data_IF_493364247482
#
_entry.id   IF_493364247482
#
_cell.length_a   1.000
_cell.length_b   1.000
_cell.length_c   1.000
_cell.angle_alpha   90.00
_cell.angle_beta   90.00
_cell.angle_gamma   90.00
#
_symmetry.space_group_name_H-M   'P 1'
#
loop_
_entity.id
_entity.type
_entity.pdbx_description
1 polymer ?
#
# COMPACT_ATOMS: atom_id res chain seq x y z
N UNK A 1 21.62 21.53 9.43
CA UNK A 1 21.60 19.98 9.48
C UNK A 1 20.68 19.61 8.50
N UNK A 2 21.52 18.40 7.74
CA UNK A 2 20.28 18.18 6.81
C UNK A 2 19.15 17.26 7.48
N UNK A 3 18.04 17.99 7.37
CA UNK A 3 17.29 16.43 8.00
C UNK A 3 17.09 15.16 7.23
N UNK A 4 16.31 14.31 7.45
CA UNK A 4 16.33 12.81 7.52
C UNK A 4 14.63 12.81 7.08
N UNK A 5 13.92 12.52 6.33
CA UNK A 5 12.52 12.41 5.64
C UNK A 5 12.30 10.66 5.24
N UNK A 6 11.85 9.43 6.40
CA UNK A 6 10.75 8.77 6.03
C UNK A 6 9.87 8.67 4.64
N UNK A 7 10.50 8.26 3.18
CA UNK A 7 9.98 8.26 2.21
C UNK A 7 8.91 6.69 2.36
N UNK A 8 8.96 5.45 2.54
CA UNK A 8 8.01 4.69 3.01
C UNK A 8 8.42 4.20 4.21
N UNK A 9 6.82 4.10 4.93
CA UNK A 9 6.42 4.08 6.44
C UNK A 9 4.75 3.60 5.93
N UNK A 10 4.56 1.96 7.02
CA UNK A 10 3.27 1.39 6.94
C UNK A 10 2.45 2.18 8.51
N UNK A 11 1.56 2.19 8.23
CA UNK A 11 0.46 2.50 9.50
C UNK A 11 -0.44 1.24 9.41
N UNK A 12 -0.98 1.26 10.48
CA UNK A 12 -1.86 -0.19 10.79
C UNK A 12 -2.67 -0.18 9.92
N UNK A 13 -3.06 0.29 8.96
CA UNK A 13 -4.12 0.06 7.73
C UNK A 13 -3.67 -0.91 6.69
N UNK A 14 -2.02 -1.04 6.94
CA UNK A 14 -1.61 -1.89 5.93
C UNK A 14 -1.70 -3.36 6.90
N UNK A 15 -2.71 -3.99 6.68
CA UNK A 15 -3.25 -5.32 7.41
C UNK A 15 -1.96 -6.34 7.36
N UNK A 16 -1.64 -6.64 8.37
CA UNK A 16 -0.62 -7.42 8.86
C UNK A 16 0.70 -6.72 8.85
N UNK A 17 0.95 -5.33 8.00
CA UNK A 17 2.01 -5.11 8.14
C UNK A 17 2.49 -3.85 8.62
N UNK A 18 1.57 -3.28 9.02
CA UNK A 18 1.53 -2.11 10.09
C UNK A 18 1.67 -2.63 11.08
N UNK A 19 2.34 -1.51 12.63
CA UNK A 19 2.02 -1.68 13.73
C UNK A 19 2.04 -0.24 14.64
N UNK A 20 1.83 0.72 13.88
CA UNK A 20 1.82 2.49 14.62
C UNK A 20 0.22 2.93 13.53
N UNK A 21 -0.23 3.27 14.25
CA UNK A 21 -1.22 4.47 14.13
C UNK A 21 -0.73 5.92 13.13
N UNK A 22 -1.70 6.43 12.16
CA UNK A 22 -0.97 7.22 11.79
C UNK A 22 -0.31 8.69 13.14
N UNK A 23 -1.42 8.78 13.71
CA UNK A 23 -1.46 10.04 14.65
C UNK A 23 0.00 9.61 15.17
N UNK A 24 0.29 8.14 16.03
CA UNK A 24 1.95 8.10 16.33
C UNK A 24 2.79 8.18 15.35
N UNK A 25 3.00 7.81 14.40
CA UNK A 25 3.85 8.09 13.25
C UNK A 25 4.36 9.57 12.96
N UNK A 26 3.20 10.29 12.91
CA UNK A 26 3.00 12.00 12.94
C UNK A 26 3.78 12.63 14.64
N UNK A 27 3.29 12.54 15.57
CA UNK A 27 3.70 12.09 16.57
C UNK A 27 6.19 12.12 16.67
N UNK A 28 5.62 11.00 16.31
CA UNK A 28 7.33 10.59 16.59
C UNK A 28 8.13 11.48 15.21
N UNK A 29 7.61 11.36 14.21
CA UNK A 29 8.45 12.57 13.33
C UNK A 29 8.30 13.65 13.80
N UNK A 30 7.46 14.23 14.10
CA UNK A 30 7.51 15.59 14.66
C UNK A 30 8.68 15.57 16.01
N UNK A 31 8.47 14.44 17.04
CA UNK A 31 9.46 14.40 18.37
C UNK A 31 11.01 14.32 17.47
N UNK A 32 11.25 14.11 16.50
CA UNK A 32 12.26 13.82 16.20
C UNK A 32 13.03 15.25 15.17
N UNK A 33 12.13 16.25 15.13
CA UNK A 33 12.74 17.01 14.29
C UNK A 33 12.36 17.06 12.81
N UNK A 34 11.47 15.93 12.19
CA UNK A 34 11.16 15.76 10.70
C UNK A 34 10.98 16.88 10.14
N UNK A 35 10.71 17.58 9.01
CA UNK A 35 9.83 18.46 8.51
C UNK A 35 8.62 17.96 7.53
N UNK A 36 8.89 16.57 7.32
CA UNK A 36 7.73 15.66 6.43
C UNK A 36 8.26 14.10 6.40
N UNK A 37 7.00 13.19 5.96
CA UNK A 37 6.79 12.26 6.54
C UNK A 37 5.94 11.77 5.33
N UNK A 38 6.20 10.20 4.64
CA UNK A 38 5.56 9.83 3.91
C UNK A 38 4.52 8.47 4.67
N UNK A 39 3.09 8.62 4.14
CA UNK A 39 2.53 7.22 4.77
C UNK A 39 2.18 6.53 2.91
N UNK A 40 2.74 5.23 2.93
CA UNK A 40 3.31 4.39 2.20
C UNK A 40 2.29 3.20 2.48
N UNK A 41 1.07 3.15 2.59
CA UNK A 41 0.31 1.80 3.17
C UNK A 41 0.34 0.57 2.40
N UNK A 42 0.03 -0.26 2.43
CA UNK A 42 0.25 -1.47 1.76
C UNK A 42 -1.14 -1.82 0.86
N UNK A 43 -1.19 -1.92 -0.34
CA UNK A 43 -2.30 -2.07 -1.03
C UNK A 43 -3.51 -1.58 -0.74
N UNK A 44 -3.43 -0.47 -0.35
CA UNK A 44 -4.52 0.69 0.09
C UNK A 44 -3.94 2.30 0.87
N UNK A 45 -4.94 3.27 0.71
CA UNK A 45 -4.93 4.64 1.21
C UNK A 45 -6.18 5.03 1.96
N UNK A 46 -6.52 3.88 2.46
CA UNK A 46 -7.70 3.85 3.78
C UNK A 46 -6.92 4.99 5.21
N UNK A 47 -5.20 4.08 5.30
CA UNK A 47 -5.03 5.27 6.69
C UNK A 47 -4.61 7.44 6.10
N UNK A 48 -4.66 7.77 4.73
CA UNK A 48 -4.52 8.41 3.83
C UNK A 48 -5.18 9.75 4.86
N UNK A 49 -6.06 9.65 4.98
CA UNK A 49 -7.42 11.36 5.56
C UNK A 49 -6.79 11.07 7.37
N UNK A 50 -6.55 9.99 7.73
CA UNK A 50 -6.24 10.10 9.59
C UNK A 50 -4.78 10.46 9.48
N UNK A 51 -4.06 10.14 8.67
CA UNK A 51 -2.60 10.92 8.63
C UNK A 51 -2.51 12.09 8.40
N UNK A 52 -3.43 12.34 7.28
CA UNK A 52 -3.09 14.40 7.07
C UNK A 52 -3.62 14.86 8.23
N UNK A 53 -4.72 14.42 8.49
CA UNK A 53 -5.25 15.15 9.90
C UNK A 53 -4.08 15.00 11.30
N UNK A 54 -3.61 13.92 11.09
CA UNK A 54 -2.57 14.16 11.98
C UNK A 54 -1.36 14.78 12.18
N UNK A 55 -0.87 15.16 10.61
CA UNK A 55 0.22 15.41 10.31
C UNK A 55 0.11 17.29 10.94
N UNK A 56 -1.50 18.01 10.82
CA UNK A 56 -1.89 19.00 10.69
C UNK A 56 -2.38 19.18 12.26
N UNK A 57 -2.08 18.44 13.13
CA UNK A 57 -2.58 18.56 14.87
C UNK A 57 -1.81 19.29 15.47
N UNK A 58 -1.64 20.33 16.01
CA UNK A 58 -1.08 20.83 17.04
C UNK A 58 0.35 20.01 18.18
N UNK A 59 1.29 20.27 17.60
CA UNK A 59 2.51 19.24 18.37
C UNK A 59 3.10 18.56 17.18
N UNK A 60 2.79 18.12 15.98
CA UNK A 60 3.15 17.13 14.97
C UNK A 60 3.85 18.61 14.21
N UNK A 61 3.17 18.99 13.35
CA UNK A 61 3.49 20.18 12.47
C UNK A 61 4.87 19.50 11.39
N UNK A 62 4.07 18.50 10.63
CA UNK A 62 5.21 17.58 9.98
C UNK A 62 4.15 17.71 8.22
N UNK A 63 4.82 17.98 7.51
CA UNK A 63 4.32 18.29 6.02
C UNK A 63 4.51 16.40 5.68
N UNK A 64 2.53 16.04 5.28
CA UNK A 64 2.60 14.50 4.64
C UNK A 64 2.81 14.50 3.60
N UNK A 65 3.37 13.46 2.86
CA UNK A 65 3.57 12.58 1.62
C UNK A 65 2.84 11.86 1.47
N UNK A 66 1.64 12.13 0.70
CA UNK A 66 0.72 10.61 0.68
C UNK A 66 1.39 9.60 -0.74
N UNK A 67 1.29 8.24 -0.62
CA UNK A 67 1.87 7.56 -1.47
C UNK A 67 1.34 6.07 -1.29
N UNK A 68 1.47 5.17 -1.96
CA UNK A 68 1.26 3.58 -1.69
C UNK A 68 2.18 2.52 -1.83
N UNK A 69 2.02 1.49 -1.21
CA UNK A 69 3.16 0.43 -1.73
C UNK A 69 2.62 -0.77 -2.37
N UNK A 70 2.65 -1.03 -3.19
CA UNK A 70 1.59 -1.70 -4.49
C UNK A 70 2.82 -2.91 -4.73
N UNK A 71 1.75 -4.14 -4.70
CA UNK A 71 2.35 -5.31 -5.52
C UNK A 71 2.48 -5.34 -6.89
N UNK A 72 3.32 -5.71 -7.66
CA UNK A 72 3.56 -5.54 -9.15
C UNK A 72 3.79 -6.87 -9.92
N UNK A 73 3.32 -7.31 -11.17
CA UNK A 73 3.63 -8.12 -11.90
C UNK A 73 5.35 -8.14 -11.98
N UNK A 74 5.85 -9.13 -12.26
CA UNK A 74 7.58 -9.14 -12.74
C UNK A 74 7.71 -9.34 -13.85
N UNK A 75 8.28 -8.38 -14.51
CA UNK A 75 8.66 -8.15 -15.76
C UNK A 75 9.09 -9.07 -16.92
N UNK A 76 9.75 -10.08 -15.96
CA UNK A 76 10.02 -11.41 -16.33
C UNK A 76 8.60 -12.65 -16.61
N UNK A 77 7.70 -12.62 -15.85
CA UNK A 77 6.10 -13.22 -15.59
C UNK A 77 6.01 -13.39 -17.48
N UNK A 78 6.35 -12.98 -18.66
CA UNK A 78 6.11 -13.77 -19.72
C UNK A 78 6.61 -14.73 -20.03
N UNK A 79 7.76 -14.95 -18.92
CA UNK A 79 8.02 -16.56 -19.19
C UNK A 79 7.69 -17.04 -17.50
N UNK A 80 6.72 -18.24 -17.66
CA UNK A 80 6.52 -19.00 -16.81
C UNK A 80 6.95 -19.08 -15.45
N UNK A 81 6.84 -18.40 -14.48
CA UNK A 81 6.71 -19.27 -12.86
C UNK A 81 5.87 -20.40 -12.92
N UNK A 82 6.19 -21.29 -12.72
CA UNK A 82 6.01 -22.82 -12.43
C UNK A 82 5.53 -22.23 -11.24
N UNK A 83 4.06 -21.83 -10.62
CA UNK A 83 3.21 -21.88 -9.51
C UNK A 83 3.81 -23.01 -8.55
N UNK A 84 4.22 -22.93 -7.29
CA UNK A 84 4.09 -24.10 -6.45
C UNK A 84 2.29 -23.85 -6.02
N UNK A 85 2.13 -25.01 -5.95
CA UNK A 85 0.54 -25.34 -5.84
C UNK A 85 0.51 -24.72 -4.29
N UNK A 86 -0.11 -23.92 -3.78
CA UNK A 86 -0.36 -23.36 -2.25
C UNK A 86 -1.49 -24.17 -1.89
N UNK A 87 -0.61 -24.87 -0.90
CA UNK A 87 -1.15 -25.65 0.09
C UNK A 87 -2.82 -25.59 0.46
N UNK A 88 -3.48 -26.39 0.56
CA UNK A 88 -5.12 -25.55 1.09
C UNK A 88 -5.39 -24.96 2.24
N UNK A 89 -5.30 -23.74 2.10
CA UNK A 89 -5.75 -23.59 3.57
C UNK A 89 -6.74 -24.03 4.78
N UNK A 90 -6.03 -23.90 6.05
CA UNK A 90 -6.54 -25.19 7.22
C UNK A 90 -8.19 -24.67 7.37
N UNK A 91 -8.37 -23.43 7.05
CA UNK A 91 -9.76 -22.73 7.53
C UNK A 91 -10.65 -21.60 6.30
N UNK A 92 -10.03 -21.91 4.50
CA UNK A 92 -10.38 -21.36 3.82
C UNK A 92 -9.99 -20.02 3.62
N UNK A 93 -9.03 -19.55 3.95
CA UNK A 93 -8.88 -18.20 3.82
C UNK A 93 -7.71 -18.85 2.53
N UNK A 94 -8.06 -16.99 1.82
CA UNK A 94 -6.93 -17.04 0.38
C UNK A 94 -5.31 -17.26 0.63
N UNK A 95 -4.79 -17.93 0.57
CA UNK A 95 -3.25 -17.68 0.04
C UNK A 95 -2.81 -15.80 -0.44
N UNK A 96 -1.90 -15.33 0.36
CA UNK A 96 -1.94 -13.80 -0.53
C UNK A 96 -0.53 -14.15 -0.71
N UNK A 97 0.07 -14.20 -2.54
CA UNK A 97 1.43 -14.49 -2.98
C UNK A 97 1.98 -13.03 -2.25
N UNK A 98 2.91 -13.08 -1.63
CA UNK A 98 3.56 -12.47 -1.45
C UNK A 98 4.95 -12.64 -2.03
N UNK A 99 5.37 -12.74 -2.99
CA UNK A 99 6.51 -13.32 -3.82
C UNK A 99 6.52 -12.22 -4.98
N UNK A 100 5.63 -11.44 -5.01
CA UNK A 100 5.26 -10.78 -5.85
C UNK A 100 6.12 -9.47 -5.60
N UNK A 101 7.15 -9.02 -6.78
CA UNK A 101 7.49 -7.49 -6.37
C UNK A 101 7.01 -5.92 -5.59
N UNK A 102 7.07 -5.67 -5.30
CA UNK A 102 6.07 -4.26 -4.61
C UNK A 102 6.96 -3.09 -5.15
N UNK A 103 6.19 -1.65 -5.38
CA UNK A 103 6.65 -0.32 -6.00
C UNK A 103 6.29 0.27 -5.01
N UNK A 104 7.03 0.92 -4.27
CA UNK A 104 6.11 2.42 -3.40
C UNK A 104 6.35 3.61 -4.90
N UNK A 105 5.16 4.05 -4.69
CA UNK A 105 4.77 5.24 -5.36
C UNK A 105 3.94 6.28 -4.56
N UNK A 106 4.69 7.39 -4.64
CA UNK A 106 4.48 8.82 -4.18
C UNK A 106 3.61 9.74 -5.24
N UNK A 107 2.22 10.72 -4.55
CA UNK A 107 1.69 11.28 -5.00
C UNK A 107 2.56 12.98 -5.20
N UNK A 108 2.67 13.19 -6.40
CA UNK A 108 3.17 14.45 -6.89
C UNK A 108 2.34 15.73 -7.31
N UNK A 109 2.28 16.73 -7.56
CA UNK A 109 1.36 18.16 -7.68
C UNK A 109 -0.11 17.65 -7.52
N UNK A 110 0.25 17.69 -6.27
CA UNK A 110 -0.88 18.09 -5.11
C UNK A 110 -2.38 16.92 -6.22
N UNK A 111 -3.58 17.30 -6.34
CA UNK A 111 -4.61 16.39 -6.29
C UNK A 111 -4.58 16.13 -7.35
N UNK A 112 -3.42 16.19 -8.54
CA UNK A 112 -3.63 15.59 -9.63
C UNK A 112 -2.60 14.55 -9.24
N UNK A 113 -1.61 14.21 -8.49
CA UNK A 113 -0.81 12.82 -8.51
C UNK A 113 -2.01 12.40 -7.30
N UNK A 114 -2.48 12.52 -6.60
CA UNK A 114 -3.64 12.10 -5.63
C UNK A 114 -4.54 11.39 -6.12
N UNK A 115 -5.06 12.04 -7.21
CA UNK A 115 -5.99 11.11 -8.28
C UNK A 115 -5.31 10.27 -9.19
N UNK A 116 -4.22 10.19 -9.61
CA UNK A 116 -3.48 9.12 -10.36
C UNK A 116 -3.22 7.98 -9.38
N UNK A 117 -2.54 8.33 -8.02
CA UNK A 117 -2.53 6.96 -6.88
C UNK A 117 -3.57 6.68 -6.22
N UNK A 118 -5.00 7.29 -6.33
CA UNK A 118 -6.38 6.41 -6.57
C UNK A 118 -7.08 5.68 -7.61
N UNK A 119 -6.60 5.44 -8.83
CA UNK A 119 -6.54 5.01 -9.96
C UNK A 119 -5.98 3.98 -10.00
N UNK A 120 -4.47 4.68 -9.57
CA UNK A 120 -3.96 2.66 -9.26
C UNK A 120 -3.94 1.80 -8.23
N UNK A 121 -4.54 1.99 -7.23
CA UNK A 121 -5.10 1.79 -5.88
C UNK A 121 -6.55 0.80 -6.73
N UNK A 122 -7.22 1.24 -7.04
CA UNK A 122 -8.52 0.92 -7.65
C UNK A 122 -8.44 0.00 -8.79
N UNK A 123 -7.32 -0.15 -9.79
CA UNK A 123 -6.84 -0.63 -10.87
C UNK A 123 -6.35 -2.27 -10.22
N UNK A 124 -5.70 -2.03 -9.50
CA UNK A 124 -4.82 -2.81 -8.24
C UNK A 124 -5.98 -3.80 -8.24
N UNK A 125 -6.56 -2.98 -7.25
CA UNK A 125 -8.37 -3.71 -6.63
C UNK A 125 -9.04 -4.69 -7.34
N UNK A 126 -9.22 -3.84 -8.92
CA UNK A 126 -10.01 -4.59 -9.60
C UNK A 126 -9.21 -5.69 -10.32
N UNK A 127 -8.30 -6.01 -10.49
CA UNK A 127 -7.53 -7.15 -11.28
C UNK A 127 -7.67 -8.62 -10.26
N UNK A 128 -7.22 -8.02 -8.83
CA UNK A 128 -7.61 -9.49 -8.02
C UNK A 128 -8.77 -9.52 -7.54
N UNK A 129 -9.85 -8.85 -7.89
CA UNK A 129 -11.33 -9.23 -7.88
C UNK A 129 -11.83 -10.55 -8.70
N UNK A 130 -11.14 -10.28 -9.89
CA UNK A 130 -11.21 -11.53 -11.34
C UNK A 130 -11.04 -12.86 -10.57
N UNK A 131 -11.88 -13.38 -10.15
CA UNK A 131 -11.06 -15.20 -9.96
C UNK A 131 -11.64 -15.76 -11.11
N UNK A 132 -10.38 -16.88 -11.34
CA UNK A 132 -10.87 -17.68 -12.42
C UNK A 132 -12.68 -17.71 -13.19
N UNK A 133 -13.36 -17.51 -14.33
CA UNK A 133 -14.17 -17.92 -14.62
C UNK A 133 -14.23 -19.35 -15.00
N UNK A 134 -14.66 -20.79 -14.06
CA UNK A 134 -14.34 -21.65 -14.27
C UNK A 134 -15.54 -21.71 -15.06
N UNK A 135 -14.74 -22.81 -16.84
CA UNK A 135 -15.36 -22.79 -18.15
C UNK A 135 -16.48 -23.84 -18.26
N UNK A 136 -17.86 -23.45 -18.30
CA UNK A 136 -18.61 -24.13 -18.46
C UNK A 136 -18.07 -24.96 -19.97
N UNK A 137 -18.06 -26.21 -20.01
CA UNK A 137 -17.50 -27.02 -21.06
C UNK A 137 -19.50 -27.34 -21.65
N UNK A 138 -19.11 -27.55 -22.55
CA UNK A 138 -20.44 -28.26 -22.91
C UNK A 138 -20.82 -29.64 -22.89
N UNK A 139 -22.48 -29.65 -22.49
CA UNK A 139 -22.84 -30.36 -22.04
C UNK A 139 -23.30 -31.35 -22.83
N UNK A 140 -22.37 -32.46 -22.90
CA UNK A 140 -22.70 -33.61 -24.13
C UNK A 140 -23.57 -34.34 -23.31
#
# INVERSE_FOLDING_TARGET
MSGFTHLHTASGFSLRYGASHPERLAERAAGRGMDALALTDRDTLAGAVRFAKACQAEGAEVRPLFGVDLAVASYAEGASRTAVRPRTPARGGAFVDESAPRVTFLARDGARGWAELCRLVTAAHARGAVGPLEGSGPLG
#
